data_IF_199496194888
#
_entry.id   IF_199496194888
#
_cell.length_a   1.000
_cell.length_b   1.000
_cell.length_c   1.000
_cell.angle_alpha   90.00
_cell.angle_beta   90.00
_cell.angle_gamma   90.00
#
_symmetry.space_group_name_H-M   'P 1'
#
loop_
_entity.id
_entity.type
_entity.pdbx_description
1 polymer ?
#
# COMPACT_ATOMS: atom_id res chain seq x y z
N UNK A 1 -19.39 -20.64 -18.88
CA UNK A 1 -19.35 -19.42 -19.91
C UNK A 1 -17.66 -19.25 -19.57
N UNK A 2 -16.81 -19.37 -19.76
CA UNK A 2 -15.35 -19.08 -19.74
C UNK A 2 -15.15 -17.67 -19.21
N UNK A 3 -15.95 -17.34 -18.02
CA UNK A 3 -15.14 -15.79 -17.76
C UNK A 3 -13.71 -15.63 -17.79
N UNK A 4 -13.07 -14.87 -18.49
CA UNK A 4 -11.70 -14.61 -18.57
C UNK A 4 -11.53 -13.97 -17.73
N UNK A 5 -10.42 -14.46 -16.54
CA UNK A 5 -10.56 -14.14 -15.26
C UNK A 5 -9.91 -12.74 -15.40
N UNK A 6 -10.31 -11.67 -15.30
CA UNK A 6 -9.51 -10.26 -15.07
C UNK A 6 -9.54 -9.34 -14.02
N UNK A 7 -9.15 -8.72 -13.73
CA UNK A 7 -8.25 -7.67 -12.42
C UNK A 7 -7.98 -6.47 -12.51
N UNK A 8 -8.87 -5.38 -12.17
CA UNK A 8 -8.98 -4.09 -12.18
C UNK A 8 -8.25 -3.53 -10.77
N UNK A 9 -7.16 -2.76 -10.67
CA UNK A 9 -6.91 -2.41 -9.35
C UNK A 9 -7.28 -0.78 -9.33
N UNK A 10 -8.77 -0.49 -7.97
CA UNK A 10 -9.15 0.57 -7.72
C UNK A 10 -8.04 1.80 -7.36
N UNK A 11 -7.12 1.48 -7.39
CA UNK A 11 -6.23 2.86 -7.04
C UNK A 11 -5.23 3.25 -7.52
N UNK A 12 -5.21 2.84 -9.03
CA UNK A 12 -4.28 3.19 -10.50
C UNK A 12 -5.13 2.90 -11.86
N UNK A 13 -6.40 2.18 -11.76
CA UNK A 13 -6.95 2.06 -12.39
C UNK A 13 -5.81 0.80 -13.57
N UNK A 14 -5.33 0.01 -13.26
CA UNK A 14 -4.82 -0.85 -14.09
C UNK A 14 -5.46 -2.11 -14.38
N UNK A 15 -5.52 -2.57 -15.79
CA UNK A 15 -6.60 -3.62 -16.16
C UNK A 15 -6.00 -4.51 -16.16
N UNK A 16 -5.96 -6.03 -15.88
CA UNK A 16 -5.26 -7.14 -16.20
C UNK A 16 -6.37 -7.88 -16.83
N UNK A 17 -6.11 -8.71 -18.17
CA UNK A 17 -7.15 -9.58 -19.15
C UNK A 17 -6.74 -10.89 -18.98
N UNK A 18 -5.61 -11.17 -19.22
CA UNK A 18 -4.54 -12.65 -19.26
C UNK A 18 -4.48 -12.67 -17.74
N UNK A 19 -4.43 -14.40 -17.73
CA UNK A 19 -3.47 -14.84 -15.96
C UNK A 19 -2.35 -14.40 -16.27
N UNK A 20 -1.52 -14.70 -17.08
CA UNK A 20 0.27 -14.13 -16.82
C UNK A 20 0.12 -12.30 -16.75
N UNK A 21 -0.81 -11.62 -17.36
CA UNK A 21 -0.73 -10.45 -16.45
C UNK A 21 -1.24 -10.23 -15.32
N UNK A 22 -1.91 -10.97 -14.69
CA UNK A 22 -2.59 -10.51 -13.31
C UNK A 22 -1.53 -11.72 -12.84
N UNK A 23 -0.53 -12.76 -13.05
CA UNK A 23 0.31 -13.06 -12.06
C UNK A 23 1.21 -12.32 -11.80
N UNK A 24 1.56 -11.56 -12.89
CA UNK A 24 2.75 -10.51 -12.79
C UNK A 24 2.52 -8.93 -12.09
N UNK A 25 1.26 -8.75 -12.64
CA UNK A 25 0.78 -7.39 -12.13
C UNK A 25 0.06 -7.68 -10.61
N UNK A 26 -0.56 -8.55 -10.58
CA UNK A 26 -1.41 -8.46 -9.30
C UNK A 26 -0.94 -9.46 -8.49
N UNK A 27 -0.47 -10.42 -8.72
CA UNK A 27 -0.53 -11.77 -8.11
C UNK A 27 -1.59 -13.02 -8.08
N UNK A 28 -1.57 -13.89 -7.70
CA UNK A 28 -2.79 -15.12 -7.36
C UNK A 28 -2.34 -15.03 -5.85
N UNK A 29 -3.65 -15.41 -5.22
CA UNK A 29 -4.15 -15.85 -3.70
C UNK A 29 -4.40 -17.33 -3.80
N UNK A 30 -4.08 -18.26 -2.87
CA UNK A 30 -4.39 -19.46 -2.74
C UNK A 30 -3.92 -20.30 -3.99
N UNK A 31 -3.18 -20.38 -4.55
CA UNK A 31 -2.04 -21.53 -5.39
C UNK A 31 -2.82 -21.37 -7.07
N UNK A 32 -3.31 -19.92 -7.37
CA UNK A 32 -3.43 -19.81 -8.50
C UNK A 32 -5.05 -19.30 -8.89
N UNK A 33 -5.61 -19.68 -7.71
CA UNK A 33 -7.47 -19.80 -8.29
C UNK A 33 -7.97 -18.61 -7.96
N UNK A 34 -7.23 -17.60 -7.27
CA UNK A 34 -7.90 -16.01 -7.23
C UNK A 34 -7.17 -14.92 -7.30
N UNK A 35 -7.23 -13.77 -8.41
CA UNK A 35 -6.38 -12.80 -8.24
C UNK A 35 -6.67 -11.61 -7.46
N UNK A 36 -5.72 -11.25 -7.55
CA UNK A 36 -5.62 -10.17 -6.15
C UNK A 36 -5.87 -8.93 -6.55
N UNK A 37 -7.26 -8.21 -5.76
CA UNK A 37 -7.87 -6.76 -5.98
C UNK A 37 -6.82 -5.75 -6.61
N UNK A 38 -5.83 -5.40 -5.58
CA UNK A 38 -4.61 -4.56 -5.73
C UNK A 38 -3.79 -5.16 -6.80
N UNK A 39 -3.02 -4.19 -7.67
CA UNK A 39 -1.70 -4.27 -8.51
C UNK A 39 -0.50 -4.53 -6.97
N UNK A 40 0.66 -5.03 -7.69
CA UNK A 40 1.77 -5.62 -6.66
C UNK A 40 2.11 -4.34 -6.19
N UNK A 41 2.39 -3.14 -7.12
CA UNK A 41 2.73 -1.93 -7.19
C UNK A 41 1.97 -1.17 -6.07
N UNK A 42 0.60 -1.20 -6.10
CA UNK A 42 0.23 0.05 -5.21
C UNK A 42 -0.10 -0.72 -3.77
N UNK A 43 0.20 -2.41 -3.95
CA UNK A 43 0.12 -3.14 -2.35
C UNK A 43 1.40 -3.06 -1.99
N UNK A 44 3.21 -2.87 -2.89
CA UNK A 44 4.17 -2.39 -2.33
C UNK A 44 4.09 -0.83 -1.35
N UNK A 45 3.65 -0.18 -1.77
CA UNK A 45 3.65 1.58 -1.79
C UNK A 45 2.56 1.96 -0.66
N UNK A 46 1.94 0.48 -0.14
CA UNK A 46 1.08 0.78 1.17
C UNK A 46 2.32 0.25 2.47
N UNK A 47 3.06 -0.98 1.71
CA UNK A 47 4.12 -1.31 2.88
C UNK A 47 4.97 -0.83 3.10
N UNK A 48 5.44 0.40 2.23
CA UNK A 48 6.71 1.53 2.28
C UNK A 48 6.35 2.84 2.86
N UNK A 49 5.05 2.45 4.19
CA UNK A 49 4.66 3.33 5.17
C UNK A 49 5.32 2.95 5.99
N UNK A 50 7.06 1.99 5.97
CA UNK A 50 7.60 2.02 7.17
C UNK A 50 7.62 3.78 7.18
N UNK A 51 7.30 3.96 8.53
CA UNK A 51 7.37 5.63 7.98
C UNK A 51 8.41 6.21 7.72
N UNK A 52 8.29 6.91 6.90
CA UNK A 52 9.82 8.11 6.50
C UNK A 52 9.54 9.19 8.02
N UNK A 53 10.73 9.32 8.48
CA UNK A 53 10.47 10.06 9.94
C UNK A 53 9.38 11.39 9.16
N UNK A 54 9.71 11.90 8.36
CA UNK A 54 8.66 13.22 7.30
C UNK A 54 6.75 12.82 7.30
N UNK A 55 6.05 11.46 7.06
CA UNK A 55 5.52 11.23 7.00
C UNK A 55 4.89 11.28 8.64
N UNK A 56 5.66 10.54 9.43
CA UNK A 56 5.28 9.93 11.29
C UNK A 56 4.69 11.75 11.45
N UNK A 57 6.40 12.79 11.16
CA UNK A 57 6.25 14.11 11.66
C UNK A 57 4.44 14.77 10.99
N UNK A 58 4.46 14.44 9.78
CA UNK A 58 3.07 15.01 9.00
C UNK A 58 1.67 15.04 9.78
N UNK A 59 1.57 13.24 9.99
CA UNK A 59 0.58 12.86 10.93
C UNK A 59 0.62 13.43 12.51
N UNK A 60 1.55 13.45 13.38
CA UNK A 60 1.72 13.76 14.58
C UNK A 60 1.22 15.82 14.66
N UNK A 61 2.06 16.50 13.37
CA UNK A 61 1.30 18.07 13.97
C UNK A 61 0.14 18.33 13.18
N UNK A 62 -0.54 17.24 12.44
CA UNK A 62 -1.93 17.39 11.78
C UNK A 62 -2.90 16.64 13.42
N UNK A 63 -2.15 15.98 14.12
CA UNK A 63 -3.05 15.59 15.10
C UNK A 63 -2.81 16.30 16.58
N UNK A 64 -2.07 17.71 16.36
CA UNK A 64 -1.91 18.20 17.66
C UNK A 64 0.09 17.91 18.48
N UNK A 65 0.22 17.22 18.03
CA UNK A 65 1.56 16.76 18.66
C UNK A 65 1.06 15.83 20.03
N UNK A 66 0.06 14.59 19.48
CA UNK A 66 0.02 13.89 20.80
C UNK A 66 0.68 12.46 20.40
N UNK A 67 0.83 12.17 21.75
CA UNK A 67 2.02 11.17 21.97
C UNK A 67 1.18 9.18 21.17
N UNK A 68 0.35 9.93 21.39
CA UNK A 68 -0.34 8.31 20.36
C UNK A 68 0.23 8.39 18.67
N UNK A 69 0.16 9.56 18.55
CA UNK A 69 0.66 9.74 16.90
C UNK A 69 2.30 9.44 16.92
N UNK A 70 2.74 9.22 17.61
CA UNK A 70 4.43 9.37 17.29
C UNK A 70 5.22 8.25 16.82
N UNK A 71 4.01 6.67 16.14
CA UNK A 71 4.56 6.10 15.52
C UNK A 71 6.41 5.30 15.56
N UNK A 72 6.31 5.08 17.29
CA UNK A 72 7.46 4.72 17.88
C UNK A 72 8.87 5.41 17.95
N UNK A 73 8.62 6.65 16.90
CA UNK A 73 9.82 7.76 16.86
C UNK A 73 9.59 8.21 18.73
N UNK A 74 10.53 8.71 18.78
CA UNK A 74 10.00 10.28 20.33
C UNK A 74 10.19 11.39 20.20
N UNK A 75 9.58 12.27 20.42
CA UNK A 75 9.31 13.64 20.34
C UNK A 75 10.61 14.58 19.78
N UNK A 76 11.72 14.24 20.39
CA UNK A 76 13.20 14.43 19.95
C UNK A 76 13.44 14.09 18.36
N UNK A 77 12.83 13.18 18.32
CA UNK A 77 13.55 12.65 16.72
C UNK A 77 12.51 13.35 15.83
N UNK A 78 11.27 13.49 15.85
CA UNK A 78 10.05 14.08 15.26
C UNK A 78 10.09 15.06 14.62
N UNK A 79 10.81 15.97 16.08
CA UNK A 79 11.25 17.34 16.12
C UNK A 79 12.55 17.45 15.22
N UNK A 80 13.20 17.10 14.59
CA UNK A 80 14.53 17.14 13.87
C UNK A 80 14.12 17.24 12.36
N UNK A 81 12.95 16.43 11.84
CA UNK A 81 11.95 16.87 10.67
C UNK A 81 11.13 17.59 10.91
N UNK A 82 11.32 18.44 11.42
CA UNK A 82 10.36 19.67 11.39
C UNK A 82 11.17 21.39 10.90
#
# INVERSE_FOLDING_TARGET
MPYGEYAECPHCGLIAHDREEIEVLFGYRYGGAVPQSWCRKCRSSRSDKALNPFDAVDTWMSNGMDEDYMFSYSEDELRKYI
#
